data_IF_597006219213
#
_entry.id   IF_597006219213
#
_cell.length_a   1.000
_cell.length_b   1.000
_cell.length_c   1.000
_cell.angle_alpha   90.00
_cell.angle_beta   90.00
_cell.angle_gamma   90.00
#
_symmetry.space_group_name_H-M   'P 1'
#
loop_
_entity.id
_entity.type
_entity.pdbx_description
1 polymer ?
#
# COMPACT_ATOMS: atom_id res chain seq x y z
N UNK A 1 -3.98 15.17 -1.13
CA UNK A 1 -3.73 13.73 -1.46
C UNK A 1 -4.94 13.08 -1.58
N UNK A 2 -5.44 11.85 -2.65
CA UNK A 2 -5.93 10.94 -2.68
C UNK A 2 -5.58 10.22 -1.34
N UNK A 3 -7.41 9.62 -0.30
CA UNK A 3 -7.28 9.27 0.24
C UNK A 3 -7.08 7.36 0.31
N UNK A 4 -6.65 6.63 1.38
CA UNK A 4 -6.28 5.17 1.02
C UNK A 4 -7.09 4.28 0.98
N UNK A 5 -8.74 4.95 0.97
CA UNK A 5 -9.59 4.69 0.67
C UNK A 5 -10.14 4.30 -1.27
N UNK A 6 -9.99 5.88 -1.46
CA UNK A 6 -9.90 6.17 -2.75
C UNK A 6 -8.78 5.38 -3.60
N UNK A 7 -7.72 5.05 -3.28
CA UNK A 7 -6.38 4.42 -3.71
C UNK A 7 -7.17 3.02 -4.09
N UNK A 8 -7.34 2.17 -2.40
CA UNK A 8 -8.21 0.87 -2.58
C UNK A 8 -8.92 0.77 -3.79
N UNK A 9 -10.11 1.34 -3.64
CA UNK A 9 -11.17 1.30 -4.59
C UNK A 9 -10.67 1.69 -6.24
N UNK A 10 -9.90 2.62 -6.23
CA UNK A 10 -8.85 2.87 -8.08
C UNK A 10 -8.30 1.33 -8.24
N UNK A 11 -7.42 0.94 -7.76
CA UNK A 11 -6.11 -0.62 -7.75
C UNK A 11 -7.42 -1.49 -8.31
N UNK A 12 -8.43 -1.87 -7.46
CA UNK A 12 -9.24 -3.27 -7.25
C UNK A 12 -10.33 -2.83 -8.06
N UNK A 13 -10.91 -2.00 -8.34
CA UNK A 13 -12.15 -1.96 -9.39
C UNK A 13 -12.03 -1.62 -10.77
N UNK A 14 -10.96 -0.62 -10.57
CA UNK A 14 -10.65 0.42 -11.93
C UNK A 14 -9.49 -0.59 -12.87
N UNK A 15 -8.55 -0.55 -12.15
CA UNK A 15 -7.86 -0.97 -13.06
C UNK A 15 -7.12 -2.43 -13.66
N UNK A 16 -7.79 -3.61 -12.58
CA UNK A 16 -8.33 -4.55 -12.84
C UNK A 16 -9.07 -4.62 -14.03
N UNK A 17 -10.01 -4.21 -14.07
CA UNK A 17 -11.41 -4.68 -15.23
C UNK A 17 -11.18 -3.74 -16.26
N UNK A 18 -10.34 -2.18 -16.31
CA UNK A 18 -9.78 -1.79 -17.65
C UNK A 18 -8.44 -1.96 -18.29
N UNK A 19 -7.77 -2.51 -17.03
CA UNK A 19 -6.12 -2.46 -17.29
C UNK A 19 -5.30 -1.53 -18.09
N UNK A 20 -6.00 0.20 -18.17
CA UNK A 20 -5.52 1.19 -18.67
C UNK A 20 -5.31 2.39 -17.16
N UNK A 21 -4.42 2.62 -17.59
CA UNK A 21 -4.10 3.83 -16.47
C UNK A 21 -5.10 5.08 -17.22
N UNK A 22 -4.97 5.37 -18.30
CA UNK A 22 -6.33 6.51 -19.07
C UNK A 22 -7.25 6.49 -18.44
N UNK A 23 -7.96 5.28 -18.55
CA UNK A 23 -9.25 4.73 -17.92
C UNK A 23 -9.27 5.17 -16.37
N UNK A 24 -8.43 5.06 -16.14
CA UNK A 24 -8.40 4.96 -14.25
C UNK A 24 -8.25 6.06 -13.36
N UNK A 25 -7.53 7.32 -14.43
CA UNK A 25 -7.09 8.99 -14.46
C UNK A 25 -8.56 9.17 -14.63
N UNK A 26 -9.12 8.88 -15.94
CA UNK A 26 -10.65 9.46 -16.11
C UNK A 26 -11.52 9.10 -14.83
N UNK A 27 -11.82 7.64 -14.68
CA UNK A 27 -12.70 7.20 -13.78
C UNK A 27 -12.55 8.05 -11.98
N UNK A 28 -11.33 8.43 -11.60
CA UNK A 28 -10.53 9.45 -10.52
C UNK A 28 -11.51 10.68 -10.49
N UNK A 29 -11.02 10.75 -11.52
CA UNK A 29 -11.48 12.35 -12.04
C UNK A 29 -12.94 12.76 -11.98
N UNK A 30 -13.47 11.75 -12.19
CA UNK A 30 -15.56 12.09 -12.48
C UNK A 30 -16.27 11.13 -10.88
N UNK A 31 -14.78 10.32 -10.12
CA UNK A 31 -16.00 10.49 -9.34
C UNK A 31 -15.15 11.28 -7.98
N UNK A 32 -14.24 12.18 -8.16
CA UNK A 32 -13.64 12.58 -7.20
C UNK A 32 -13.14 14.26 -7.14
N UNK A 33 -14.42 14.72 -8.19
CA UNK A 33 -13.76 15.86 -8.98
C UNK A 33 -12.78 17.49 -8.24
N UNK A 34 -12.95 17.24 -6.78
CA UNK A 34 -12.11 18.11 -6.42
C UNK A 34 -10.40 17.60 -6.21
N UNK A 35 -10.34 16.27 -6.07
CA UNK A 35 -8.70 15.89 -6.10
C UNK A 35 -8.28 15.83 -7.09
N UNK A 36 -6.48 16.16 -7.23
CA UNK A 36 -5.66 16.07 -8.63
C UNK A 36 -5.85 14.47 -8.41
N UNK A 37 -5.88 14.17 -10.33
CA UNK A 37 -5.45 12.52 -10.77
C UNK A 37 -4.24 12.22 -10.22
N UNK A 38 -4.20 11.00 -9.50
CA UNK A 38 -2.47 10.39 -9.09
C UNK A 38 -1.79 10.37 -10.62
N UNK A 39 -0.89 10.57 -10.67
CA UNK A 39 0.35 10.48 -11.33
C UNK A 39 0.54 8.91 -12.01
N UNK A 40 0.89 8.76 -13.17
CA UNK A 40 0.75 7.54 -13.84
C UNK A 40 1.99 6.66 -13.09
N UNK A 41 2.67 7.27 -12.55
CA UNK A 41 4.06 6.60 -11.77
C UNK A 41 3.00 5.60 -10.08
N UNK A 42 2.42 6.57 -9.50
CA UNK A 42 1.49 6.47 -8.36
C UNK A 42 0.44 5.06 -8.91
N UNK A 43 0.09 5.35 -10.18
CA UNK A 43 -0.47 4.15 -10.06
C UNK A 43 -0.29 2.83 -10.53
N UNK A 44 0.75 2.64 -11.34
CA UNK A 44 1.39 1.97 -11.60
C UNK A 44 2.59 1.02 -10.54
N UNK A 45 2.87 1.86 -9.14
CA UNK A 45 3.50 1.69 -8.17
C UNK A 45 1.91 1.15 -7.04
N UNK A 46 0.94 1.51 -7.15
CA UNK A 46 0.05 0.51 -6.27
C UNK A 46 -0.84 -0.26 -7.14
N UNK A 47 -0.14 -0.91 -7.94
CA UNK A 47 -0.70 -1.85 -8.75
C UNK A 47 0.13 -2.82 -8.71
N UNK A 48 1.63 -2.43 -8.87
CA UNK A 48 2.64 -3.88 -8.24
C UNK A 48 2.79 -4.15 -7.14
N UNK A 49 2.13 -3.27 -5.87
CA UNK A 49 1.97 -3.16 -4.55
C UNK A 49 0.77 -3.98 -4.05
N UNK A 50 -0.41 -4.02 -4.89
CA UNK A 50 -1.81 -4.74 -4.94
C UNK A 50 -1.02 -6.26 -5.59
N UNK A 51 -0.67 -5.98 -6.75
CA UNK A 51 -0.46 -7.67 -7.57
C UNK A 51 0.69 -8.46 -6.13
N UNK A 52 1.55 -7.91 -5.80
CA UNK A 52 2.06 -9.05 -4.88
C UNK A 52 1.88 -9.09 -3.19
N UNK A 53 0.99 -8.05 -2.68
CA UNK A 53 0.52 -7.81 -1.13
C UNK A 53 -1.03 -8.08 -1.13
N UNK A 54 -1.95 -8.22 -2.10
CA UNK A 54 -3.01 -7.82 -1.86
C UNK A 54 -3.55 -6.39 -1.45
N UNK A 55 -2.86 -5.49 -1.25
CA UNK A 55 -2.76 -4.44 -0.77
C UNK A 55 -2.87 -2.96 -0.97
N UNK A 56 -3.03 -1.91 -1.00
CA UNK A 56 -2.46 -0.98 -1.45
C UNK A 56 -2.15 0.31 -0.03
N UNK A 57 -2.55 -0.02 0.93
CA UNK A 57 -2.31 0.60 2.13
C UNK A 57 -0.69 0.59 2.59
N UNK A 58 -0.04 1.78 2.87
CA UNK A 58 1.26 2.28 3.70
C UNK A 58 1.35 0.99 4.47
N UNK A 59 2.14 -0.11 4.36
CA UNK A 59 2.74 -0.81 5.82
C UNK A 59 3.27 0.10 6.53
N UNK A 60 3.67 -0.37 7.57
CA UNK A 60 3.85 0.15 8.72
C UNK A 60 5.20 -0.06 8.74
N UNK A 61 6.45 0.51 8.74
CA UNK A 61 7.21 -0.36 9.10
C UNK A 61 7.70 -0.49 10.76
N UNK A 62 8.27 -1.87 10.88
CA UNK A 62 8.53 -2.18 11.69
C UNK A 62 9.31 -1.50 12.72
N UNK A 63 10.46 -0.95 11.73
CA UNK A 63 11.47 -0.16 12.45
C UNK A 63 12.47 -1.62 12.59
N UNK A 64 13.77 -0.78 12.65
CA UNK A 64 15.11 -1.78 12.88
C UNK A 64 15.07 -2.24 14.01
N UNK A 65 14.80 -3.47 14.70
CA UNK A 65 14.97 -3.98 15.93
C UNK A 65 15.74 -3.23 16.36
N UNK A 66 16.39 -2.43 17.94
CA UNK A 66 17.07 -1.95 18.45
C UNK A 66 18.44 -3.14 19.05
N UNK A 67 17.74 -4.51 19.37
CA UNK A 67 18.13 -5.63 20.00
C UNK A 67 18.04 -6.09 18.87
N UNK A 68 19.60 -7.50 18.90
CA UNK A 68 19.32 -9.03 18.29
C UNK A 68 18.37 -9.66 18.57
N UNK A 69 17.73 -10.84 17.67
CA UNK A 69 16.72 -11.56 18.11
C UNK A 69 17.54 -12.83 19.30
N UNK A 70 18.99 -13.04 19.05
CA UNK A 70 19.79 -13.85 20.12
C UNK A 70 19.56 -13.25 21.65
N UNK A 71 19.76 -11.67 21.76
CA UNK A 71 19.90 -11.24 22.91
C UNK A 71 18.68 -10.96 23.67
N UNK A 72 17.93 -10.88 23.01
CA UNK A 72 16.26 -11.33 23.22
C UNK A 72 16.01 -12.38 24.13
N UNK A 73 16.53 -13.55 23.10
CA UNK A 73 16.43 -14.89 23.47
C UNK A 73 17.52 -15.20 24.67
N UNK A 74 18.03 -14.96 24.70
CA UNK A 74 19.18 -15.15 26.22
C UNK A 74 18.47 -14.73 27.40
N UNK A 75 18.01 -13.05 27.05
CA UNK A 75 17.17 -12.36 28.45
C UNK A 75 16.11 -13.69 28.61
N UNK A 76 15.83 -14.33 27.94
CA UNK A 76 14.24 -15.00 28.12
C UNK A 76 14.95 -16.31 28.77
N UNK A 77 15.73 -17.03 28.23
CA UNK A 77 16.22 -17.88 29.20
C UNK A 77 16.78 -18.07 30.45
N UNK A 78 16.86 -16.79 30.81
CA UNK A 78 17.72 -16.22 32.40
C UNK A 78 16.43 -16.44 33.15
N UNK A 79 15.55 -16.05 32.67
CA UNK A 79 14.04 -16.42 33.31
C UNK A 79 13.02 -17.77 33.47
N UNK A 80 13.77 -18.66 32.74
CA UNK A 80 13.01 -19.75 33.07
C UNK A 80 13.49 -20.45 34.29
N UNK A 81 12.71 -21.48 34.93
CA UNK A 81 12.93 -21.73 36.16
C UNK A 81 13.18 -23.57 35.57
#
# INVERSE_FOLDING_TARGET
MATVQQKARLTRLWFYESKSIATVQRHFRLQYRNCHSPSQNSINRWYEQFKGTGNVHHRKSVGRPSVSEEVVHRVKETFTP
#
